data_IF_760561195976
#
_entry.id   IF_760561195976
#
_cell.length_a   1.000
_cell.length_b   1.000
_cell.length_c   1.000
_cell.angle_alpha   90.00
_cell.angle_beta   90.00
_cell.angle_gamma   90.00
#
_symmetry.space_group_name_H-M   'P 1'
#
loop_
_entity.id
_entity.type
_entity.pdbx_description
1 polymer ?
#
# COMPACT_ATOMS: atom_id res chain seq x y z
N UNK A 1 22.27 14.78 37.02
CA UNK A 1 23.59 14.86 36.07
C UNK A 1 23.60 13.20 35.64
N UNK A 2 23.06 12.55 34.13
CA UNK A 2 23.00 11.22 33.88
C UNK A 2 22.81 11.46 32.88
N UNK A 3 24.11 10.66 32.53
CA UNK A 3 25.25 10.13 31.36
C UNK A 3 24.35 9.96 29.83
N UNK A 4 24.22 10.97 28.73
CA UNK A 4 24.39 10.61 27.49
C UNK A 4 25.08 9.71 26.82
N UNK A 5 25.51 8.19 26.53
CA UNK A 5 25.97 7.23 25.72
C UNK A 5 25.49 7.35 24.23
N UNK A 6 26.27 8.40 23.65
CA UNK A 6 25.99 8.55 21.88
C UNK A 6 27.15 7.45 21.71
N UNK A 7 26.61 6.33 20.47
CA UNK A 7 27.29 5.66 20.08
C UNK A 7 27.50 6.46 18.45
N UNK A 8 28.92 6.86 18.22
CA UNK A 8 28.98 7.00 17.30
C UNK A 8 29.79 6.13 15.92
N UNK A 9 29.28 5.28 15.25
CA UNK A 9 30.08 4.64 14.56
C UNK A 9 30.44 5.54 13.22
N UNK A 10 32.03 5.45 13.26
CA UNK A 10 32.63 5.78 12.26
C UNK A 10 32.84 4.61 11.28
N UNK A 11 32.35 4.48 9.75
CA UNK A 11 32.98 4.01 8.42
C UNK A 11 34.09 4.38 7.95
N UNK A 12 35.36 3.53 8.46
CA UNK A 12 36.53 4.15 7.91
C UNK A 12 36.97 3.24 6.50
N UNK A 13 37.06 3.52 5.30
CA UNK A 13 37.15 3.15 4.07
C UNK A 13 38.60 2.88 3.70
N UNK A 14 39.14 2.01 4.41
CA UNK A 14 40.52 1.93 3.21
C UNK A 14 40.29 0.72 2.69
N UNK A 15 41.12 0.29 1.66
CA UNK A 15 41.14 -0.79 0.60
C UNK A 15 41.51 -2.15 1.41
N UNK A 16 40.79 -3.17 0.63
CA UNK A 16 41.72 -4.40 0.81
C UNK A 16 41.67 -5.48 -0.24
N UNK A 17 42.73 -5.81 -0.84
CA UNK A 17 42.79 -6.48 -2.11
C UNK A 17 42.49 -7.74 -2.34
N UNK A 18 42.43 -7.67 -3.37
CA UNK A 18 41.95 -9.51 -3.93
C UNK A 18 42.85 -10.59 -3.64
N UNK A 19 42.16 -11.83 -2.52
CA UNK A 19 42.56 -13.30 -3.27
C UNK A 19 41.77 -13.79 -1.93
N UNK A 20 41.21 -15.13 -2.21
CA UNK A 20 40.87 -16.55 -2.00
C UNK A 20 40.63 -16.28 -0.22
N UNK A 21 39.30 -16.77 -0.03
CA UNK A 21 38.67 -18.00 1.30
C UNK A 21 37.21 -18.31 1.14
N UNK A 22 37.31 -19.49 1.03
CA UNK A 22 35.88 -20.49 1.09
C UNK A 22 34.85 -20.25 2.34
N UNK A 23 34.64 -20.90 1.94
CA UNK A 23 32.91 -20.38 2.68
C UNK A 23 32.92 -21.56 4.14
N UNK A 24 32.67 -21.02 4.98
CA UNK A 24 32.05 -21.87 6.50
C UNK A 24 30.93 -20.85 6.81
N UNK A 25 29.89 -22.00 6.32
CA UNK A 25 28.63 -21.64 7.18
C UNK A 25 28.55 -21.02 8.34
N UNK A 26 27.89 -20.11 8.49
CA UNK A 26 27.18 -19.45 9.47
C UNK A 26 25.83 -19.50 9.38
N UNK A 27 25.50 -20.93 10.20
CA UNK A 27 23.71 -20.73 10.42
C UNK A 27 23.81 -19.83 12.02
N UNK A 28 23.08 -18.75 11.46
CA UNK A 28 22.34 -17.81 12.45
C UNK A 28 21.05 -18.21 12.58
N UNK A 29 20.84 -19.24 13.80
CA UNK A 29 19.21 -19.48 13.96
C UNK A 29 18.67 -18.19 14.81
N UNK A 30 17.38 -17.63 14.15
CA UNK A 30 16.74 -15.96 14.64
C UNK A 30 15.56 -17.04 15.36
N UNK A 31 15.61 -16.94 16.54
CA UNK A 31 14.89 -17.19 17.19
C UNK A 31 13.29 -16.01 17.14
N UNK A 32 12.54 -16.36 16.40
CA UNK A 32 11.37 -15.09 16.41
C UNK A 32 10.64 -15.37 17.78
N UNK A 33 10.79 -14.12 18.53
CA UNK A 33 10.46 -13.31 19.73
C UNK A 33 9.35 -12.69 19.15
N UNK A 34 8.26 -12.98 18.60
CA UNK A 34 7.00 -12.20 18.65
C UNK A 34 6.49 -11.97 19.30
N UNK A 35 6.61 -10.99 20.74
CA UNK A 35 5.11 -10.13 21.28
C UNK A 35 6.05 -8.88 22.09
N UNK A 36 4.27 -8.32 21.37
CA UNK A 36 4.48 -6.86 22.37
C UNK A 36 5.21 -6.12 22.21
N UNK A 37 5.18 -4.71 21.10
CA UNK A 37 5.77 -3.47 21.36
C UNK A 37 5.54 -2.24 20.44
N UNK A 38 4.59 -2.54 19.92
CA UNK A 38 3.88 -1.39 18.76
C UNK A 38 2.77 -0.97 18.63
N UNK A 39 2.14 -0.73 19.94
CA UNK A 39 0.79 0.03 19.90
C UNK A 39 1.47 1.52 21.20
N UNK A 40 2.14 2.04 20.25
CA UNK A 40 2.72 3.36 20.73
C UNK A 40 2.84 4.67 19.93
N UNK A 41 3.17 4.53 18.72
CA UNK A 41 3.34 5.39 17.76
C UNK A 41 2.60 5.20 16.52
N UNK A 42 1.50 5.65 16.59
CA UNK A 42 -0.16 5.40 15.78
C UNK A 42 -1.48 6.17 16.15
N UNK A 43 -0.74 7.35 17.65
CA UNK A 43 -1.04 8.14 18.50
C UNK A 43 -1.42 9.45 17.90
N UNK A 44 -0.72 9.81 17.07
CA UNK A 44 -0.92 11.26 16.35
C UNK A 44 -0.97 11.65 15.10
N UNK A 45 -1.74 11.68 14.71
CA UNK A 45 -2.05 12.31 13.43
C UNK A 45 -3.88 12.24 13.48
N UNK A 46 -4.59 11.86 14.16
CA UNK A 46 -5.93 11.61 14.80
C UNK A 46 -6.16 12.66 15.39
N UNK A 47 -6.28 13.96 15.10
CA UNK A 47 -7.45 15.20 15.84
C UNK A 47 -7.05 16.65 14.79
N UNK A 48 -7.24 17.21 14.00
CA UNK A 48 -8.10 18.03 13.94
C UNK A 48 -8.74 18.46 12.66
N UNK A 49 -9.87 17.89 12.26
CA UNK A 49 -10.82 18.11 11.06
C UNK A 49 -12.31 17.75 11.77
N UNK A 50 -12.52 18.62 12.69
CA UNK A 50 -14.06 18.51 12.56
C UNK A 50 -14.46 20.59 11.61
N UNK A 51 -15.52 20.24 11.27
CA UNK A 51 -15.96 21.29 10.29
C UNK A 51 -16.72 22.00 11.28
N UNK A 52 -16.77 23.22 12.20
CA UNK A 52 -17.81 24.58 12.41
C UNK A 52 -17.10 25.76 12.53
N UNK A 53 -17.76 26.89 11.87
CA UNK A 53 -17.44 28.01 13.06
C UNK A 53 -16.66 29.15 12.23
N UNK A 54 -16.98 29.10 10.82
CA UNK A 54 -16.46 30.35 10.17
C UNK A 54 -17.07 31.64 10.64
N UNK A 55 -15.80 32.35 11.86
CA UNK A 55 -16.20 33.46 12.26
C UNK A 55 -16.25 34.64 10.92
N UNK A 56 -17.17 35.07 10.66
CA UNK A 56 -17.44 36.00 9.32
C UNK A 56 -16.73 37.18 9.85
N UNK A 57 -15.66 37.91 8.72
CA UNK A 57 -15.21 39.06 9.02
C UNK A 57 -16.19 40.65 9.03
N UNK A 58 -16.62 41.02 9.84
CA UNK A 58 -17.30 42.17 9.74
C UNK A 58 -17.03 42.82 8.62
N UNK A 59 -18.02 42.66 7.66
CA UNK A 59 -17.92 43.65 6.59
C UNK A 59 -18.79 44.92 6.66
N UNK A 60 -18.34 46.31 7.14
CA UNK A 60 -18.88 47.32 6.99
C UNK A 60 -19.24 47.52 6.02
N UNK A 61 -21.09 47.07 5.87
CA UNK A 61 -21.93 47.44 4.42
C UNK A 61 -22.13 48.86 4.95
N UNK A 62 -21.49 50.14 4.27
CA UNK A 62 -22.21 51.26 4.50
C UNK A 62 -23.49 51.21 3.40
N UNK A 63 -24.69 51.03 4.24
CA UNK A 63 -25.95 51.34 3.88
C UNK A 63 -26.14 53.05 3.17
N UNK A 64 -25.97 53.29 1.69
CA UNK A 64 -26.57 54.68 1.34
C UNK A 64 -27.52 54.92 1.95
N UNK A 65 -28.16 55.71 3.23
CA UNK A 65 -29.74 56.13 3.45
C UNK A 65 -29.55 57.30 2.44
N UNK A 66 -30.76 57.09 2.12
CA UNK A 66 -31.81 58.26 1.33
C UNK A 66 -31.86 59.12 1.98
N UNK A 67 -32.48 60.65 1.29
CA UNK A 67 -32.84 61.66 2.19
C UNK A 67 -33.91 61.66 2.88
N UNK A 68 -33.93 61.92 4.25
CA UNK A 68 -35.25 62.23 4.77
C UNK A 68 -35.77 63.93 4.37
N UNK A 69 -36.62 64.29 3.84
CA UNK A 69 -36.94 65.26 3.68
C UNK A 69 -37.30 66.33 4.97
N UNK A 70 -36.76 67.46 4.87
CA UNK A 70 -36.40 68.08 5.89
C UNK A 70 -36.23 69.71 5.50
N UNK A 71 -37.40 70.12 5.41
CA UNK A 71 -37.38 71.37 4.59
C UNK A 71 -36.68 72.31 5.22
N UNK A 72 -36.09 73.51 4.50
CA UNK A 72 -34.79 74.73 5.36
C UNK A 72 -36.53 75.56 5.79
N UNK A 73 -35.96 75.32 7.04
CA UNK A 73 -36.51 77.07 7.68
C UNK A 73 -36.11 78.18 7.76
N UNK A 74 -37.02 79.06 6.36
CA UNK A 74 -36.59 79.78 6.42
C UNK A 74 -36.56 81.22 7.56
N UNK A 75 -35.69 81.64 7.94
CA UNK A 75 -35.07 82.28 9.25
C UNK A 75 -35.42 83.90 8.68
N UNK A 76 -36.18 84.18 8.82
CA UNK A 76 -36.12 85.63 8.60
C UNK A 76 -36.32 86.51 9.85
N UNK A 77 -34.93 87.42 10.07
CA UNK A 77 -35.06 87.82 11.16
C UNK A 77 -35.84 89.49 10.45
N UNK A 78 -37.66 89.69 11.31
CA UNK A 78 -37.87 90.45 11.02
C UNK A 78 -37.35 92.04 11.06
N UNK A 79 -37.84 92.99 10.24
CA UNK A 79 -38.07 94.06 10.03
C UNK A 79 -38.99 94.38 11.12
N UNK A 80 -37.93 95.27 12.18
CA UNK A 80 -38.81 96.07 12.91
C UNK A 80 -38.11 97.73 12.39
N UNK A 81 -38.94 97.68 11.47
CA UNK A 81 -39.11 99.75 11.22
C UNK A 81 -39.66 100.30 11.95
N UNK A 82 -39.16 100.72 12.89
CA UNK A 82 -40.35 101.58 14.31
C UNK A 82 -40.25 103.05 13.70
N UNK A 83 -41.29 103.29 12.64
CA UNK A 83 -41.73 104.57 12.63
C UNK A 83 -41.77 105.31 13.45
N UNK A 84 -40.31 105.99 13.53
CA UNK A 84 -40.82 107.65 14.39
C UNK A 84 -42.09 108.30 13.69
N UNK A 85 -42.91 108.12 13.99
CA UNK A 85 -43.64 109.34 13.33
C UNK A 85 -43.37 110.65 13.73
N UNK A 86 -43.12 111.78 13.16
CA UNK A 86 -42.75 113.22 12.63
C UNK A 86 -44.04 113.69 13.05
N UNK A 87 -43.76 114.51 14.44
CA UNK A 87 -44.72 115.41 14.34
C UNK A 87 -44.20 116.78 13.57
N UNK A 88 -45.27 117.25 12.94
CA UNK A 88 -45.67 118.79 12.61
C UNK A 88 -46.54 119.15 12.58
N UNK A 89 -47.24 120.51 12.27
CA UNK A 89 -46.68 120.84 12.98
C UNK A 89 -47.89 122.00 13.70
N UNK A 90 -47.95 123.07 15.24
CA UNK A 90 -48.80 123.93 15.49
C UNK A 90 -48.14 124.99 14.92
N UNK A 91 -48.82 125.72 14.59
CA UNK A 91 -49.10 126.96 14.05
C UNK A 91 -50.54 127.37 13.66
N UNK A 92 -50.66 129.01 13.53
CA UNK A 92 -50.02 130.42 14.64
C UNK A 92 -51.45 130.73 15.65
N UNK A 93 -51.04 132.28 16.29
CA UNK A 93 -51.43 133.45 15.29
C UNK A 93 -50.45 134.60 15.16
N UNK A 94 -50.36 134.26 14.03
CA UNK A 94 -51.04 136.28 13.29
C UNK A 94 -50.00 136.87 14.02
N UNK A 95 -48.75 137.69 13.56
CA UNK A 95 -48.28 139.24 13.01
C UNK A 95 -47.54 139.62 12.14
N UNK A 96 -47.53 140.18 11.13
CA UNK A 96 -46.27 140.87 9.94
C UNK A 96 -45.56 139.88 9.07
N UNK A 97 -45.83 140.08 7.78
CA UNK A 97 -45.19 140.55 6.77
C UNK A 97 -44.71 139.21 5.69
N UNK A 98 -44.54 139.31 4.40
CA UNK A 98 -44.22 138.42 3.55
C UNK A 98 -42.36 137.90 3.53
N UNK A 99 -41.73 138.98 4.46
CA UNK A 99 -40.54 138.98 4.65
C UNK A 99 -40.29 136.98 4.82
N UNK A 100 -41.05 136.53 6.13
CA UNK A 100 -41.25 135.17 7.20
C UNK A 100 -41.55 134.67 5.80
N UNK A 101 -42.28 134.71 4.48
CA UNK A 101 -42.51 133.36 4.04
C UNK A 101 -41.19 132.73 2.46
N UNK A 102 -40.69 134.35 2.40
CA UNK A 102 -39.31 134.17 1.59
C UNK A 102 -38.13 133.44 2.25
N UNK A 103 -38.01 133.81 3.56
CA UNK A 103 -37.33 132.88 4.65
C UNK A 103 -37.80 131.34 4.93
N UNK A 104 -38.88 131.07 5.04
CA UNK A 104 -39.46 130.06 4.53
C UNK A 104 -38.92 129.12 3.55
N UNK A 105 -39.62 129.69 2.37
CA UNK A 105 -39.07 129.17 0.79
C UNK A 105 -37.52 129.35 1.14
N UNK A 106 -36.47 129.86 1.17
CA UNK A 106 -35.55 129.90 0.71
C UNK A 106 -34.46 128.34 1.95
N UNK A 107 -35.25 128.33 3.19
CA UNK A 107 -34.88 126.88 4.29
C UNK A 107 -35.50 126.22 3.80
N UNK A 108 -36.44 125.78 2.86
CA UNK A 108 -37.08 124.81 2.46
C UNK A 108 -36.30 124.43 0.78
N UNK A 109 -35.81 125.11 0.04
CA UNK A 109 -34.72 125.05 -0.88
C UNK A 109 -33.55 124.55 -0.67
N UNK A 110 -33.35 125.16 0.67
CA UNK A 110 -31.86 124.41 1.21
C UNK A 110 -32.14 123.19 1.63
N UNK A 111 -32.69 123.31 2.49
CA UNK A 111 -32.86 121.59 3.20
C UNK A 111 -33.61 120.69 1.77
N UNK A 112 -34.26 121.07 0.62
CA UNK A 112 -34.30 120.06 -0.52
C UNK A 112 -33.24 119.44 -0.74
N UNK A 113 -32.14 120.72 -1.39
CA UNK A 113 -30.99 120.83 -1.91
C UNK A 113 -29.94 119.91 -0.82
N UNK A 114 -29.81 120.10 0.31
CA UNK A 114 -29.09 119.15 1.19
C UNK A 114 -29.90 117.72 1.11
N UNK A 115 -30.87 117.52 0.97
CA UNK A 115 -31.87 116.42 1.16
C UNK A 115 -31.25 115.74 -0.49
N UNK A 116 -31.23 116.31 -1.83
CA UNK A 116 -30.76 115.90 -2.81
C UNK A 116 -29.36 115.47 -2.56
N UNK A 117 -28.35 116.53 -1.89
CA UNK A 117 -26.86 116.09 -1.79
C UNK A 117 -26.55 114.94 -1.06
N UNK A 118 -27.78 114.90 0.43
CA UNK A 118 -27.43 113.59 1.28
C UNK A 118 -27.89 112.09 0.45
N UNK A 119 -29.22 111.89 -0.58
CA UNK A 119 -29.35 110.99 -1.44
C UNK A 119 -28.81 111.15 -2.48
N UNK A 120 -27.68 111.81 -3.00
CA UNK A 120 -26.69 111.23 -3.97
C UNK A 120 -25.65 110.92 -3.53
N UNK A 121 -24.83 111.34 -2.06
CA UNK A 121 -24.14 110.83 -1.39
C UNK A 121 -24.47 109.32 -0.65
N UNK A 122 -25.87 108.93 -0.66
CA UNK A 122 -26.27 107.61 -0.22
C UNK A 122 -25.87 106.75 -1.37
N UNK A 123 -26.82 107.54 -2.09
CA UNK A 123 -26.73 106.48 -3.43
C UNK A 123 -25.58 106.06 -4.21
N UNK A 124 -24.20 107.07 -4.01
CA UNK A 124 -22.59 106.81 -4.02
C UNK A 124 -21.86 105.44 -3.32
N UNK A 125 -22.88 105.73 -2.27
CA UNK A 125 -22.27 104.73 -0.81
C UNK A 125 -22.24 104.12 -1.51
N UNK A 126 -23.94 103.70 -1.48
CA UNK A 126 -24.69 102.06 -1.71
C UNK A 126 -24.35 101.81 -3.07
N UNK A 127 -23.41 102.19 -4.32
CA UNK A 127 -22.82 101.84 -5.11
C UNK A 127 -21.67 101.31 -4.95
N UNK A 128 -21.10 102.27 -4.06
CA UNK A 128 -19.32 101.81 -3.61
C UNK A 128 -19.86 99.94 -2.84
N UNK A 129 -20.70 100.41 -1.85
CA UNK A 129 -20.78 98.99 -1.46
C UNK A 129 -21.28 97.72 -2.03
N UNK A 130 -21.82 98.09 -2.91
CA UNK A 130 -22.50 97.03 -4.35
C UNK A 130 -21.38 96.76 -5.05
N UNK A 131 -20.50 97.44 -5.32
CA UNK A 131 -18.96 96.77 -6.27
C UNK A 131 -17.87 96.30 -5.52
N UNK A 132 -18.00 96.70 -4.18
CA UNK A 132 -17.24 96.01 -3.03
C UNK A 132 -17.85 94.59 -2.83
N UNK A 133 -19.36 94.25 -2.47
CA UNK A 133 -19.88 93.30 -2.53
C UNK A 133 -19.59 92.19 -3.97
N UNK A 134 -20.10 92.77 -5.03
CA UNK A 134 -19.76 92.17 -5.61
C UNK A 134 -18.31 91.17 -6.54
N UNK A 135 -17.25 92.48 -5.76
CA UNK A 135 -15.69 91.81 -5.98
C UNK A 135 -15.58 91.04 -4.71
N UNK A 136 -16.15 90.81 -4.00
CA UNK A 136 -16.63 90.10 -2.68
C UNK A 136 -16.46 88.63 -3.21
N UNK A 137 -17.75 88.24 -3.51
CA UNK A 137 -18.78 87.41 -4.52
C UNK A 137 -17.45 87.02 -5.52
N UNK A 138 -17.37 87.51 -6.27
CA UNK A 138 -16.40 87.12 -7.29
C UNK A 138 -14.56 86.41 -7.18
N UNK A 139 -13.87 86.69 -5.99
CA UNK A 139 -13.28 86.67 -5.13
C UNK A 139 -13.78 85.29 -4.37
N UNK A 140 -14.56 84.99 -3.40
CA UNK A 140 -14.90 83.90 -3.19
C UNK A 140 -15.53 83.05 -3.90
N UNK A 141 -15.76 83.34 -5.68
CA UNK A 141 -16.61 82.50 -6.66
C UNK A 141 -14.58 81.86 -7.14
N UNK A 142 -13.93 82.79 -6.67
CA UNK A 142 -12.82 81.72 -7.98
C UNK A 142 -12.09 81.24 -6.65
N UNK A 143 -11.87 81.58 -5.56
CA UNK A 143 -11.30 80.61 -4.20
C UNK A 143 -12.34 79.35 -4.47
N UNK A 144 -13.61 79.44 -4.34
CA UNK A 144 -14.87 78.14 -4.50
C UNK A 144 -14.39 77.38 -5.57
N UNK A 145 -13.85 78.07 -6.91
CA UNK A 145 -13.80 77.15 -8.34
C UNK A 145 -12.31 76.58 -8.15
N UNK A 146 -11.40 77.27 -7.42
CA UNK A 146 -9.94 76.53 -7.36
C UNK A 146 -9.71 75.57 -6.42
N UNK A 147 -10.63 75.58 -5.18
CA UNK A 147 -11.15 74.73 -4.44
C UNK A 147 -11.77 73.53 -5.07
N UNK A 148 -12.68 73.43 -6.12
CA UNK A 148 -13.10 72.52 -6.51
C UNK A 148 -12.07 71.78 -7.60
N UNK A 149 -11.69 72.61 -8.59
CA UNK A 149 -10.31 72.03 -9.18
C UNK A 149 -8.93 71.39 -8.73
N UNK A 150 -8.89 71.42 -7.42
CA UNK A 150 -7.87 70.99 -6.28
C UNK A 150 -8.70 69.90 -5.79
N UNK A 151 -9.80 69.72 -5.48
CA UNK A 151 -10.42 68.41 -5.14
C UNK A 151 -11.01 67.15 -5.75
N UNK A 152 -11.10 67.97 -7.99
CA UNK A 152 -11.11 66.86 -8.76
C UNK A 152 -9.84 66.00 -8.99
N UNK A 153 -8.50 67.08 -9.13
CA UNK A 153 -7.20 66.47 -8.91
C UNK A 153 -6.78 65.29 -8.21
N UNK A 154 -6.88 65.67 -6.71
CA UNK A 154 -7.27 64.91 -6.14
C UNK A 154 -8.14 63.42 -5.87
N UNK A 155 -8.95 64.10 -6.59
CA UNK A 155 -10.29 62.33 -6.75
C UNK A 155 -9.43 61.86 -7.97
N UNK A 156 -8.97 62.53 -9.13
CA UNK A 156 -8.51 62.02 -10.15
C UNK A 156 -7.36 61.28 -9.91
N UNK A 157 -6.21 61.63 -8.88
CA UNK A 157 -4.96 61.15 -8.59
C UNK A 157 -4.97 59.83 -7.65
N UNK A 158 -6.35 60.07 -6.82
CA UNK A 158 -7.06 58.80 -6.08
C UNK A 158 -7.21 57.58 -6.91
N UNK A 159 -8.03 57.67 -8.07
CA UNK A 159 -8.63 57.24 -9.24
C UNK A 159 -7.61 56.60 -9.64
N UNK A 160 -6.16 57.12 -10.06
CA UNK A 160 -5.17 56.66 -10.64
C UNK A 160 -4.45 55.75 -9.71
N UNK A 161 -4.54 56.02 -8.64
CA UNK A 161 -3.59 54.83 -7.25
C UNK A 161 -4.80 53.76 -7.85
N UNK A 162 -5.83 53.80 -6.72
CA UNK A 162 -6.80 52.61 -7.41
C UNK A 162 -6.63 51.63 -8.39
N UNK A 163 -6.34 51.83 -9.74
CA UNK A 163 -6.28 51.66 -10.83
C UNK A 163 -4.80 50.66 -10.91
N UNK A 164 -4.08 51.72 -10.61
CA UNK A 164 -2.95 51.32 -10.09
C UNK A 164 -2.41 49.81 -9.56
N UNK A 165 -3.52 50.04 -8.25
CA UNK A 165 -2.99 49.00 -6.97
C UNK A 165 -4.29 47.91 -7.83
N UNK A 166 -5.19 47.93 -8.27
CA UNK A 166 -6.01 46.65 -9.06
C UNK A 166 -5.03 46.32 -9.72
N UNK A 167 -4.52 46.93 -10.13
CA UNK A 167 -3.46 45.89 -11.36
C UNK A 167 -2.51 45.31 -10.94
N UNK A 168 -1.94 45.64 -9.82
CA UNK A 168 -0.92 44.88 -8.45
C UNK A 168 -1.53 43.86 -8.56
N UNK A 169 -2.58 44.10 -8.03
CA UNK A 169 -3.75 43.24 -7.48
C UNK A 169 -3.60 41.84 -8.17
N UNK A 170 -4.07 42.37 -9.70
CA UNK A 170 -4.21 40.94 -10.25
C UNK A 170 -3.13 40.62 -10.99
N UNK A 171 -2.02 41.19 -10.95
CA UNK A 171 -0.94 40.57 -11.47
C UNK A 171 -0.39 39.79 -10.27
N UNK A 172 -0.76 39.80 -9.16
CA UNK A 172 -0.47 38.97 -8.16
C UNK A 172 -0.82 37.61 -8.09
N UNK A 173 -2.42 38.09 -8.77
CA UNK A 173 -3.25 36.46 -8.50
C UNK A 173 -2.96 35.98 -9.98
N UNK A 174 -2.39 36.48 -10.87
CA UNK A 174 -1.97 35.61 -11.77
C UNK A 174 -0.60 35.20 -11.39
N UNK A 175 0.45 35.69 -10.92
CA UNK A 175 1.31 34.85 -10.13
C UNK A 175 0.95 33.58 -9.09
N UNK A 176 0.06 34.10 -8.05
CA UNK A 176 -0.50 32.82 -7.23
C UNK A 176 -0.87 31.71 -8.23
N UNK A 177 -1.80 31.78 -9.12
CA UNK A 177 -2.14 30.79 -10.07
C UNK A 177 -1.32 30.23 -10.66
N UNK A 178 0.08 30.56 -11.11
CA UNK A 178 0.82 30.13 -11.76
C UNK A 178 1.76 28.80 -10.58
N UNK A 179 1.95 29.94 -9.56
CA UNK A 179 2.82 29.06 -8.37
C UNK A 179 2.07 27.93 -7.56
N UNK A 180 0.36 28.07 -7.81
CA UNK A 180 -0.43 26.73 -7.11
C UNK A 180 -0.71 25.81 -8.54
N UNK A 181 -0.22 26.17 -9.48
CA UNK A 181 -0.62 25.19 -11.15
C UNK A 181 0.02 24.14 -11.51
N UNK A 182 1.96 25.13 -11.09
CA UNK A 182 3.21 24.36 -10.67
C UNK A 182 2.98 23.47 -9.46
N UNK A 183 2.72 23.66 -8.62
CA UNK A 183 2.91 23.03 -7.06
C UNK A 183 2.00 21.84 -7.44
N UNK A 184 0.75 21.90 -8.09
CA UNK A 184 0.00 21.19 -8.47
C UNK A 184 0.35 19.84 -9.09
N UNK A 185 1.01 20.48 -10.22
CA UNK A 185 1.85 19.57 -11.18
C UNK A 185 2.98 18.55 -10.53
N UNK A 186 3.74 19.07 -9.56
CA UNK A 186 4.64 18.27 -8.80
C UNK A 186 4.11 17.47 -7.83
N UNK A 187 3.17 17.83 -7.33
CA UNK A 187 2.32 16.75 -6.27
C UNK A 187 2.00 15.59 -7.32
N UNK A 188 1.70 15.84 -8.23
CA UNK A 188 1.10 14.86 -8.80
C UNK A 188 2.12 14.16 -9.63
N UNK A 189 3.14 14.28 -10.42
CA UNK A 189 4.61 14.37 -10.33
C UNK A 189 5.47 13.05 -9.47
N UNK A 190 5.32 13.66 -8.12
CA UNK A 190 5.59 12.98 -6.71
C UNK A 190 5.06 11.82 -6.55
N UNK A 191 3.56 11.73 -6.52
CA UNK A 191 2.49 11.28 -6.52
C UNK A 191 2.50 9.73 -7.26
N UNK A 192 3.09 10.39 -8.68
CA UNK A 192 2.92 8.71 -10.06
C UNK A 192 4.21 8.37 -9.74
N UNK A 193 5.38 9.31 -9.41
CA UNK A 193 6.79 8.61 -8.71
C UNK A 193 6.78 7.48 -7.33
N UNK A 194 5.98 7.84 -6.70
CA UNK A 194 5.65 7.45 -5.60
C UNK A 194 5.44 5.73 -5.64
N UNK A 195 4.01 6.39 -6.74
CA UNK A 195 3.15 4.65 -7.12
C UNK A 195 3.64 4.04 -7.94
N UNK A 196 4.96 4.37 -9.00
CA UNK A 196 5.29 3.78 -9.57
C UNK A 196 6.47 3.10 -8.55
N UNK A 197 7.32 3.58 -7.74
CA UNK A 197 8.31 2.98 -6.42
C UNK A 197 7.31 1.26 -5.90
N UNK A 198 6.07 1.82 -5.25
CA UNK A 198 5.60 1.17 -4.51
C UNK A 198 5.16 -0.50 -5.55
N UNK A 199 4.84 -0.08 -6.73
CA UNK A 199 4.34 -1.19 -7.32
C UNK A 199 5.97 -2.06 -7.93
N UNK A 200 6.80 -1.58 -8.14
CA UNK A 200 7.72 -1.90 -8.08
C UNK A 200 8.58 -3.02 -6.52
N UNK A 201 8.43 -2.32 -5.74
CA UNK A 201 8.54 -2.96 -5.08
C UNK A 201 7.47 -3.81 -4.57
N UNK A 202 6.40 -3.78 -4.70
CA UNK A 202 5.34 -5.29 -4.30
C UNK A 202 5.89 -6.50 -5.52
N UNK A 203 6.24 -5.81 -6.65
CA UNK A 203 6.68 -6.69 -7.54
C UNK A 203 7.93 -7.19 -7.15
N UNK A 204 8.75 -6.68 -6.69
CA UNK A 204 10.31 -7.57 -5.55
C UNK A 204 9.94 -8.89 -4.58
N UNK A 205 9.22 -8.02 -3.79
CA UNK A 205 8.79 -8.72 -2.46
C UNK A 205 7.93 -9.79 -3.64
N UNK A 206 6.99 -9.71 -4.01
CA UNK A 206 6.57 -11.47 -5.10
C UNK A 206 7.55 -12.34 -5.16
N UNK A 207 8.43 -11.75 -5.83
CA UNK A 207 9.89 -11.99 -6.50
C UNK A 207 10.45 -12.82 -5.70
N UNK A 208 10.72 -12.35 -4.31
CA UNK A 208 11.47 -12.83 -3.01
C UNK A 208 10.60 -14.28 -2.34
N UNK A 209 9.04 -13.80 -2.50
CA UNK A 209 8.46 -14.85 -1.60
C UNK A 209 8.45 -16.26 -2.66
N UNK A 210 8.22 -15.95 -3.88
CA UNK A 210 8.26 -16.94 -4.58
C UNK A 210 9.56 -17.89 -4.88
N UNK A 211 10.72 -17.24 -4.28
CA UNK A 211 12.44 -18.16 -4.50
C UNK A 211 12.66 -18.55 -3.00
N UNK A 212 11.27 -18.17 -2.33
CA UNK A 212 11.43 -18.23 -0.83
C UNK A 212 11.27 -20.04 0.04
N UNK A 213 9.92 -20.35 -1.41
CA UNK A 213 8.65 -20.80 -1.42
C UNK A 213 9.66 -22.50 -1.99
N UNK A 214 10.40 -22.36 -3.21
CA UNK A 214 11.17 -22.89 -4.04
C UNK A 214 12.11 -23.85 -3.47
N UNK A 215 12.82 -22.77 -2.71
CA UNK A 215 13.92 -23.02 -1.51
C UNK A 215 13.55 -24.05 -0.38
N UNK A 216 12.57 -23.36 0.11
CA UNK A 216 12.29 -24.60 1.01
C UNK A 216 11.62 -26.03 0.22
N UNK A 217 10.58 -25.85 -0.80
CA UNK A 217 10.45 -26.72 -1.17
C UNK A 217 11.72 -28.18 -1.90
N UNK A 218 12.83 -27.53 -2.56
CA UNK A 218 14.03 -28.30 -2.28
C UNK A 218 14.32 -28.83 -1.30
N UNK A 219 14.75 -27.80 -0.06
CA UNK A 219 15.52 -27.63 0.66
C UNK A 219 14.41 -29.35 1.71
N UNK A 220 12.97 -29.43 1.30
CA UNK A 220 12.26 -30.46 1.61
C UNK A 220 12.44 -31.62 1.48
N UNK A 221 12.70 -31.75 -0.09
CA UNK A 221 12.81 -32.83 -1.09
C UNK A 221 14.41 -33.45 -0.63
N UNK A 222 15.15 -32.34 -0.69
CA UNK A 222 16.56 -32.80 0.02
C UNK A 222 16.42 -33.48 1.32
N UNK A 223 15.57 -32.96 2.35
CA UNK A 223 15.53 -33.40 3.68
C UNK A 223 15.32 -34.71 3.66
N UNK A 224 13.91 -34.98 2.68
CA UNK A 224 13.40 -36.55 2.68
C UNK A 224 14.13 -37.68 1.61
N UNK A 225 14.81 -37.18 0.81
CA UNK A 225 15.86 -38.06 0.45
C UNK A 225 17.26 -38.60 0.84
N UNK A 226 17.88 -36.99 2.29
CA UNK A 226 18.28 -37.93 2.98
C UNK A 226 17.51 -39.02 4.13
N UNK A 227 16.70 -39.00 4.78
CA UNK A 227 15.70 -39.50 5.48
C UNK A 227 15.52 -41.06 4.94
N UNK A 228 14.88 -41.08 3.68
CA UNK A 228 15.12 -42.15 3.05
C UNK A 228 16.42 -43.25 2.85
N UNK A 229 17.53 -42.49 2.39
CA UNK A 229 18.86 -42.97 2.11
C UNK A 229 19.20 -43.48 3.73
N UNK A 230 19.24 -42.74 4.39
CA UNK A 230 19.69 -43.12 6.07
C UNK A 230 18.76 -44.52 6.62
N UNK A 231 17.36 -44.59 6.50
CA UNK A 231 16.39 -45.77 6.43
C UNK A 231 17.19 -46.97 5.74
N UNK A 232 17.50 -46.89 4.37
CA UNK A 232 18.65 -47.45 3.56
C UNK A 232 19.77 -48.46 4.28
N UNK A 233 19.87 -47.18 4.94
CA UNK A 233 21.42 -47.70 5.35
C UNK A 233 21.36 -48.23 6.81
N UNK A 234 20.28 -47.71 7.44
CA UNK A 234 20.11 -48.56 8.58
C UNK A 234 19.85 -49.96 8.39
N UNK A 235 18.99 -50.34 7.52
CA UNK A 235 18.60 -51.40 7.13
C UNK A 235 19.91 -52.77 6.80
N UNK A 236 20.23 -52.17 5.78
CA UNK A 236 21.99 -52.46 5.34
C UNK A 236 22.85 -52.79 6.62
N UNK A 237 22.92 -52.33 7.64
CA UNK A 237 23.66 -52.41 8.63
C UNK A 237 23.19 -53.29 9.58
N UNK A 238 21.98 -53.74 9.88
CA UNK A 238 20.89 -54.84 10.60
C UNK A 238 21.36 -56.01 9.70
N UNK A 239 21.58 -56.35 8.66
CA UNK A 239 21.26 -57.27 7.67
C UNK A 239 22.75 -57.80 7.76
N UNK A 240 24.06 -56.91 7.64
CA UNK A 240 24.87 -57.13 7.86
C UNK A 240 25.51 -57.80 8.91
N UNK A 241 24.84 -57.15 10.34
CA UNK A 241 25.33 -57.40 11.52
C UNK A 241 24.72 -58.82 11.59
N UNK A 242 23.24 -59.16 11.05
CA UNK A 242 22.68 -60.25 11.21
C UNK A 242 23.49 -61.56 10.89
N UNK A 243 23.97 -61.19 9.62
CA UNK A 243 24.94 -61.95 8.79
C UNK A 243 26.27 -62.07 9.31
N UNK A 244 26.63 -61.19 9.88
CA UNK A 244 28.19 -61.57 10.58
C UNK A 244 27.80 -62.53 11.83
N UNK A 245 26.73 -62.62 12.50
CA UNK A 245 25.89 -63.55 13.56
C UNK A 245 26.00 -64.55 13.04
N UNK A 246 25.53 -65.17 12.23
CA UNK A 246 25.25 -66.25 11.61
C UNK A 246 26.43 -66.55 11.06
N UNK A 247 26.78 -68.11 11.72
CA UNK A 247 28.06 -68.60 11.39
C UNK A 247 27.90 -69.70 10.08
N UNK A 248 29.25 -69.62 9.10
CA UNK A 248 29.34 -69.31 7.71
C UNK A 248 28.11 -70.81 6.86
N UNK A 249 28.25 -71.62 7.78
CA UNK A 249 26.94 -72.92 7.39
C UNK A 249 25.50 -72.33 7.42
N UNK A 250 25.30 -71.90 8.43
CA UNK A 250 24.08 -71.35 8.55
C UNK A 250 23.53 -70.02 7.46
N UNK A 251 24.60 -69.13 7.32
CA UNK A 251 24.75 -68.40 6.16
C UNK A 251 24.54 -68.75 4.56
N UNK A 252 25.31 -70.02 4.51
CA UNK A 252 25.17 -70.20 3.17
C UNK A 252 24.23 -71.37 3.32
N UNK A 253 23.38 -71.45 3.87
CA UNK A 253 22.04 -72.49 3.97
C UNK A 253 21.14 -71.50 3.21
N UNK A 254 21.26 -70.40 4.21
CA UNK A 254 20.18 -69.05 4.05
C UNK A 254 20.06 -69.07 2.57
N UNK A 255 21.68 -68.76 2.16
CA UNK A 255 21.61 -68.28 0.39
C UNK A 255 21.39 -69.03 -0.55
N UNK A 256 21.56 -70.69 -0.31
CA UNK A 256 20.87 -71.74 -1.16
C UNK A 256 19.06 -71.68 -0.97
N UNK A 257 18.30 -71.84 0.26
CA UNK A 257 17.04 -71.47 0.63
C UNK A 257 16.80 -70.52 -0.24
N UNK A 258 17.40 -68.91 -0.64
CA UNK A 258 16.98 -67.99 -1.06
C UNK A 258 17.35 -68.48 -2.89
N UNK A 259 17.63 -68.41 -2.81
CA UNK A 259 17.98 -69.07 -4.75
C UNK A 259 17.73 -70.20 -5.14
N UNK A 260 16.74 -71.03 -4.26
CA UNK A 260 15.51 -71.82 -4.37
C UNK A 260 14.31 -71.10 -4.46
N UNK A 261 14.07 -70.43 -3.75
CA UNK A 261 12.66 -69.70 -3.52
C UNK A 261 12.63 -69.03 -4.71
N UNK A 262 13.33 -68.07 -5.20
CA UNK A 262 14.06 -66.93 -6.28
C UNK A 262 13.55 -67.71 -7.60
N UNK A 263 14.71 -68.97 -7.44
CA UNK A 263 13.81 -69.72 -9.02
C UNK A 263 12.40 -70.47 -9.29
N UNK A 264 12.19 -70.95 -7.86
CA UNK A 264 10.78 -71.30 -7.92
C UNK A 264 9.74 -70.18 -8.50
N UNK A 265 9.79 -69.07 -7.95
CA UNK A 265 9.03 -67.93 -8.51
C UNK A 265 9.54 -67.46 -9.85
N UNK A 266 10.51 -67.35 -10.16
CA UNK A 266 11.06 -67.04 -11.99
C UNK A 266 10.00 -67.94 -12.68
N UNK A 267 10.38 -69.25 -12.67
CA UNK A 267 9.72 -70.49 -13.34
C UNK A 267 7.93 -70.24 -13.23
N UNK A 268 7.56 -70.06 -12.23
CA UNK A 268 5.98 -69.70 -11.96
C UNK A 268 5.53 -68.93 -13.04
N UNK A 269 6.72 -67.37 -12.89
CA UNK A 269 6.25 -66.58 -13.39
C UNK A 269 5.86 -66.62 -14.78
N UNK A 270 7.28 -67.15 -15.32
CA UNK A 270 7.48 -67.97 -16.86
C UNK A 270 6.36 -68.63 -17.32
N UNK A 271 5.95 -69.45 -16.12
CA UNK A 271 4.69 -70.27 -16.45
C UNK A 271 3.30 -69.94 -16.58
N UNK A 272 2.88 -68.85 -15.45
CA UNK A 272 1.96 -68.03 -15.58
C UNK A 272 2.10 -67.03 -16.73
N UNK A 273 3.02 -66.88 -17.63
CA UNK A 273 3.48 -65.15 -18.80
C UNK A 273 3.15 -64.42 -17.87
N UNK A 274 3.14 -64.39 -16.71
CA UNK A 274 3.52 -62.90 -15.87
C UNK A 274 5.20 -62.49 -16.59
N UNK A 275 5.78 -63.17 -16.65
CA UNK A 275 7.25 -62.45 -17.30
C UNK A 275 7.83 -63.24 -18.81
N UNK A 276 8.25 -62.55 -19.51
CA UNK A 276 8.87 -63.03 -20.68
C UNK A 276 10.59 -62.74 -20.58
N UNK A 277 11.47 -62.42 -19.64
CA UNK A 277 12.43 -62.69 -19.23
C UNK A 277 12.90 -62.95 -17.85
N UNK A 278 13.38 -63.76 -18.33
CA UNK A 278 14.45 -65.13 -17.11
C UNK A 278 14.97 -64.22 -16.06
N UNK A 279 15.68 -63.15 -16.45
CA UNK A 279 16.48 -62.22 -15.43
C UNK A 279 15.74 -61.62 -14.60
N UNK A 280 14.27 -61.33 -14.76
CA UNK A 280 13.26 -60.57 -14.47
C UNK A 280 12.00 -61.38 -13.92
N UNK A 281 11.69 -62.55 -14.32
CA UNK A 281 10.73 -63.35 -13.56
C UNK A 281 10.36 -63.51 -12.03
N UNK A 282 11.42 -63.43 -11.74
CA UNK A 282 11.05 -63.49 -9.94
C UNK A 282 10.83 -62.19 -9.56
N UNK A 283 11.40 -61.14 -9.91
CA UNK A 283 10.61 -59.80 -9.65
C UNK A 283 9.48 -59.58 -9.67
N UNK A 284 8.85 -59.92 -11.38
CA UNK A 284 7.52 -59.67 -11.85
C UNK A 284 6.74 -60.42 -11.14
N UNK A 285 6.85 -61.67 -11.24
CA UNK A 285 6.20 -62.47 -10.33
C UNK A 285 5.52 -62.14 -8.53
N UNK A 286 6.74 -60.93 -7.73
CA UNK A 286 6.27 -60.69 -6.93
C UNK A 286 5.52 -59.75 -7.01
N UNK A 287 6.08 -58.82 -8.24
CA UNK A 287 5.23 -57.74 -8.56
C UNK A 287 3.51 -57.87 -8.34
N UNK A 288 3.31 -58.99 -9.05
CA UNK A 288 2.24 -59.71 -9.57
C UNK A 288 1.35 -60.45 -8.37
N UNK A 289 2.19 -60.60 -7.16
CA UNK A 289 1.28 -60.47 -5.85
C UNK A 289 0.99 -59.41 -5.34
N UNK A 290 1.40 -58.02 -5.61
CA UNK A 290 0.54 -56.90 -5.14
C UNK A 290 1.96 -56.38 -4.13
N UNK A 291 1.61 -55.11 -3.48
CA UNK A 291 2.91 -54.52 -2.57
C UNK A 291 2.12 -54.63 -1.13
N UNK A 292 1.03 -55.46 -0.84
CA UNK A 292 0.66 -55.77 0.40
C UNK A 292 1.81 -56.98 1.36
N UNK A 293 1.72 -55.99 2.47
CA UNK A 293 2.57 -56.81 3.52
C UNK A 293 1.26 -58.50 4.38
N UNK A 294 0.38 -58.41 4.17
CA UNK A 294 -0.57 -58.86 4.48
C UNK A 294 -0.45 -60.71 3.81
N UNK A 295 0.50 -61.73 4.12
CA UNK A 295 0.83 -62.58 3.73
C UNK A 295 -0.86 -63.56 3.26
N UNK A 296 -1.31 -63.33 3.66
CA UNK A 296 -3.23 -63.80 3.67
C UNK A 296 -3.64 -63.69 2.40
N UNK A 297 -3.40 -61.84 2.01
CA UNK A 297 -4.21 -61.44 0.89
C UNK A 297 -2.93 -61.89 -0.40
N UNK A 298 -2.06 -61.69 -0.16
CA UNK A 298 -0.61 -62.11 -1.05
C UNK A 298 -0.80 -63.71 -1.69
N UNK A 299 -1.47 -64.27 -0.91
CA UNK A 299 -1.82 -65.90 -1.16
C UNK A 299 -3.09 -66.03 -2.13
N UNK A 300 -3.90 -65.16 -1.71
CA UNK A 300 -5.16 -64.92 -2.19
C UNK A 300 -5.07 -64.84 -4.02
N UNK A 301 -3.76 -63.66 -4.08
CA UNK A 301 -3.95 -63.39 -5.35
C UNK A 301 -2.56 -64.09 -6.19
N UNK A 302 -1.79 -65.50 -5.64
CA UNK A 302 -1.30 -66.39 -6.54
C UNK A 302 -2.30 -67.77 -6.80
N UNK A 303 -3.52 -67.70 -5.78
CA UNK A 303 -4.44 -68.72 -6.35
C UNK A 303 -5.54 -67.65 -7.33
N UNK A 304 -5.59 -66.49 -7.43
CA UNK A 304 -6.12 -66.10 -9.12
C UNK A 304 -5.17 -66.01 -10.08
N UNK A 305 -3.65 -65.84 -9.72
CA UNK A 305 -3.08 -66.19 -10.74
C UNK A 305 -3.25 -67.21 -11.57
N UNK A 306 -2.86 -68.32 -10.57
CA UNK A 306 -3.34 -69.70 -10.96
C UNK A 306 -4.57 -70.39 -11.87
N UNK A 307 -5.43 -69.90 -11.45
CA UNK A 307 -7.03 -69.64 -12.01
C UNK A 307 -6.36 -69.25 -13.44
N UNK A 308 -6.37 -68.40 -13.37
CA UNK A 308 -5.91 -67.68 -15.44
C UNK A 308 -5.30 -68.26 -16.12
N UNK A 309 -4.43 -69.46 -15.64
CA UNK A 309 -3.25 -69.85 -16.43
C UNK A 309 -4.54 -70.83 -17.63
N UNK A 310 -3.93 -70.65 -19.34
CA UNK A 310 -5.27 -70.58 -19.73
C UNK A 310 -5.15 -72.41 -20.12
N UNK A 311 -5.87 -73.00 -20.00
CA UNK A 311 -6.48 -74.67 -19.57
C UNK A 311 -5.24 -75.45 -20.96
N UNK A 312 -5.10 -74.85 -22.18
CA UNK A 312 -4.16 -75.24 -22.74
C UNK A 312 -2.57 -76.07 -22.86
N UNK A 313 -2.48 -75.15 -21.71
CA UNK A 313 -0.79 -75.43 -20.54
C UNK A 313 -0.80 -76.22 -20.09
N UNK A 314 -0.95 -78.01 -20.51
CA UNK A 314 -1.83 -78.95 -19.62
C UNK A 314 -0.15 -79.33 -19.04
N UNK A 315 1.45 -79.13 -20.13
CA UNK A 315 2.47 -79.83 -18.86
C UNK A 315 3.19 -78.91 -17.92
N UNK A 316 2.50 -77.49 -17.78
CA UNK A 316 2.25 -76.70 -16.53
C UNK A 316 2.29 -76.55 -15.32
N UNK A 317 0.86 -77.81 -15.38
CA UNK A 317 0.28 -77.72 -14.39
C UNK A 317 0.42 -79.05 -13.32
N UNK A 318 0.67 -80.08 -13.81
CA UNK A 318 1.43 -80.71 -13.28
C UNK A 318 2.24 -80.58 -11.90
N UNK A 319 3.57 -80.07 -12.01
CA UNK A 319 4.77 -79.70 -11.00
C UNK A 319 4.20 -78.57 -10.44
N UNK A 320 3.35 -77.60 -11.41
CA UNK A 320 3.57 -76.15 -10.26
C UNK A 320 2.11 -76.90 -9.28
N UNK A 321 0.99 -77.72 -9.82
CA UNK A 321 -0.26 -78.62 -8.92
C UNK A 321 0.15 -79.07 -7.84
N UNK A 322 1.49 -79.71 -7.92
CA UNK A 322 1.77 -80.79 -6.81
C UNK A 322 2.68 -79.67 -5.76
N UNK A 323 3.00 -78.22 -6.00
CA UNK A 323 3.67 -77.19 -5.35
C UNK A 323 2.71 -76.54 -4.59
N UNK A 324 1.55 -76.42 -4.79
CA UNK A 324 0.25 -75.47 -4.89
C UNK A 324 -0.99 -76.38 -3.88
N UNK A 325 -0.48 -78.07 -3.50
CA UNK A 325 -0.98 -79.01 -2.52
C UNK A 325 -0.39 -78.66 -1.53
N UNK A 326 0.90 -77.93 -1.48
CA UNK A 326 1.63 -78.14 -0.08
C UNK A 326 1.41 -76.73 0.50
N UNK A 327 0.74 -76.25 1.56
CA UNK A 327 0.11 -75.03 2.34
C UNK A 327 1.23 -74.40 2.60
N UNK A 328 2.53 -75.05 3.02
CA UNK A 328 3.70 -74.24 3.68
C UNK A 328 4.49 -73.66 2.80
N UNK A 329 4.50 -74.98 1.31
CA UNK A 329 5.44 -73.98 0.24
C UNK A 329 4.31 -72.22 -0.29
N UNK A 330 3.35 -72.20 -0.14
CA UNK A 330 2.30 -71.17 -0.37
C UNK A 330 2.51 -70.05 0.70
N UNK A 331 2.81 -70.12 1.56
CA UNK A 331 3.31 -69.42 2.28
C UNK A 331 4.80 -68.80 2.36
N UNK A 332 5.67 -69.50 2.16
CA UNK A 332 6.86 -69.00 1.45
C UNK A 332 6.66 -68.61 -0.11
N UNK A 333 6.35 -68.77 -0.60
CA UNK A 333 6.17 -68.14 -1.65
C UNK A 333 5.71 -66.64 -1.91
N UNK A 334 4.94 -66.64 -0.88
CA UNK A 334 3.73 -65.45 -0.88
C UNK A 334 4.52 -64.24 0.20
N UNK A 335 5.81 -65.19 1.18
CA UNK A 335 5.73 -64.07 2.49
C UNK A 335 6.20 -62.81 1.70
N UNK A 336 6.10 -61.66 2.36
CA UNK A 336 6.33 -60.42 1.10
C UNK A 336 8.13 -59.96 1.90
N UNK A 337 8.80 -61.05 3.07
CA UNK A 337 9.66 -61.23 3.52
C UNK A 337 10.62 -62.42 4.61
N UNK A 338 10.34 -63.15 3.14
CA UNK A 338 10.56 -64.81 3.99
C UNK A 338 12.05 -64.64 4.97
N UNK A 339 11.86 -65.54 5.89
CA UNK A 339 13.11 -65.36 6.80
C UNK A 339 14.61 -65.29 6.27
N UNK A 340 14.50 -66.24 4.76
CA UNK A 340 15.31 -66.57 3.59
C UNK A 340 15.62 -65.57 3.04
N UNK A 341 14.91 -64.07 2.65
CA UNK A 341 15.35 -63.11 1.79
C UNK A 341 15.67 -61.95 2.67
N UNK A 342 16.58 -61.53 2.90
CA UNK A 342 17.31 -60.78 4.01
C UNK A 342 19.01 -60.43 2.53
N UNK A 343 19.33 -59.12 1.80
CA UNK A 343 19.75 -58.39 0.96
C UNK A 343 20.89 -58.99 0.61
N UNK A 344 20.99 -59.72 -1.11
CA UNK A 344 22.13 -60.10 -1.33
C UNK A 344 22.83 -60.33 -2.43
N UNK A 345 22.16 -59.12 -3.91
CA UNK A 345 22.16 -59.55 -5.08
C UNK A 345 23.37 -60.39 -5.62
N UNK A 346 24.48 -59.82 -5.63
CA UNK A 346 25.20 -60.96 -6.66
C UNK A 346 26.17 -61.64 -6.11
N UNK A 347 26.17 -62.40 -5.32
CA UNK A 347 26.94 -63.83 -4.99
C UNK A 347 25.61 -65.50 -5.14
N UNK A 348 24.19 -64.94 -5.40
CA UNK A 348 22.98 -66.05 -5.79
C UNK A 348 23.12 -66.17 -6.45
N UNK A 349 23.32 -65.81 -7.76
CA UNK A 349 22.60 -66.29 -8.99
C UNK A 349 23.38 -67.19 -10.03
N UNK A 350 23.70 -68.34 -9.99
CA UNK A 350 24.32 -69.20 -10.63
C UNK A 350 23.47 -70.52 -10.79
N UNK A 351 23.45 -71.25 -12.11
CA UNK A 351 22.65 -72.22 -12.15
C UNK A 351 23.23 -73.55 -11.84
N UNK A 352 22.82 -73.79 -10.16
CA UNK A 352 23.24 -75.00 -9.17
C UNK A 352 22.30 -76.03 -9.35
N UNK A 353 23.26 -77.32 -8.95
CA UNK A 353 22.81 -78.64 -9.35
C UNK A 353 21.78 -78.60 -7.97
N UNK A 354 20.75 -79.78 -8.03
CA UNK A 354 19.61 -80.10 -6.97
C UNK A 354 20.71 -80.64 -5.92
N UNK A 355 21.52 -81.29 -5.80
CA UNK A 355 22.55 -81.84 -4.57
C UNK A 355 22.60 -80.31 -3.98
N UNK A 356 23.36 -79.43 -4.28
CA UNK A 356 23.66 -78.08 -3.58
C UNK A 356 22.91 -77.45 -2.71
N UNK A 357 21.20 -77.65 -3.21
CA UNK A 357 20.05 -76.95 -2.46
C UNK A 357 19.56 -78.24 -1.42
N UNK A 358 20.10 -79.26 -1.53
CA UNK A 358 19.46 -80.68 -0.37
C UNK A 358 20.10 -80.43 0.53
N UNK A 359 21.82 -79.87 1.00
CA UNK A 359 22.13 -79.61 2.20
C UNK A 359 21.01 -78.85 3.36
N UNK A 360 21.13 -77.70 2.55
CA UNK A 360 20.13 -76.60 3.07
C UNK A 360 18.70 -76.73 3.51
N UNK A 361 18.00 -78.04 2.90
CA UNK A 361 16.99 -78.08 3.16
C UNK A 361 16.31 -79.29 3.89
N UNK A 362 17.56 -80.14 4.29
CA UNK A 362 17.65 -81.25 5.60
C UNK A 362 17.46 -80.40 7.07
N UNK A 363 18.47 -79.28 7.35
CA UNK A 363 18.45 -78.53 8.07
C UNK A 363 17.29 -77.51 8.79
N UNK A 364 16.44 -77.25 7.66
CA UNK A 364 15.50 -76.33 8.02
C UNK A 364 14.10 -76.66 8.74
N UNK A 365 13.76 -75.43 9.11
CA UNK A 365 12.41 -75.49 10.14
C UNK A 365 11.72 -75.68 8.74
N UNK A 366 11.62 -74.85 7.49
CA UNK A 366 10.73 -74.74 6.39
C UNK A 366 10.65 -76.35 5.92
N UNK A 367 11.40 -77.33 6.32
CA UNK A 367 11.72 -78.59 5.53
C UNK A 367 10.98 -79.20 4.27
N UNK A 368 9.39 -78.91 4.57
CA UNK A 368 8.92 -79.39 4.19
C UNK A 368 7.92 -78.33 2.79
N UNK A 369 8.01 -77.29 3.00
CA UNK A 369 8.01 -76.02 1.97
C UNK A 369 8.62 -76.21 1.39
N UNK A 370 10.45 -76.43 1.61
CA UNK A 370 11.48 -76.50 0.71
C UNK A 370 12.27 -77.57 -0.23
N UNK A 371 11.52 -78.60 0.37
CA UNK A 371 11.53 -79.66 -0.34
C UNK A 371 10.34 -79.94 -1.74
N UNK A 372 9.31 -79.24 -1.25
CA UNK A 372 8.44 -78.68 -2.32
C UNK A 372 8.78 -77.90 -3.57
N UNK A 373 9.56 -77.43 -2.71
CA UNK A 373 9.83 -75.96 -3.93
C UNK A 373 11.19 -76.72 -4.65
N UNK A 374 11.85 -77.53 -4.28
CA UNK A 374 13.01 -78.33 -4.73
C UNK A 374 12.65 -78.82 -5.41
N UNK A 375 11.66 -80.10 -5.64
CA UNK A 375 10.73 -81.22 -6.01
C UNK A 375 10.01 -80.33 -7.41
N UNK A 376 9.50 -78.90 -7.31
CA UNK A 376 9.40 -78.24 -8.51
C UNK A 376 10.08 -77.62 -9.23
N UNK A 377 11.42 -77.36 -8.76
CA UNK A 377 12.25 -76.46 -10.01
C UNK A 377 12.88 -77.46 -10.36
N UNK A 378 13.39 -78.89 -9.95
CA UNK A 378 13.94 -79.97 -10.87
C UNK A 378 13.01 -81.01 -11.34
N UNK A 379 11.68 -81.48 -10.73
CA UNK A 379 10.95 -82.30 -11.33
C UNK A 379 10.41 -81.38 -12.72
N UNK A 380 10.37 -80.39 -13.30
CA UNK A 380 10.44 -79.90 -14.45
C UNK A 380 11.32 -80.07 -15.61
#
# INVERSE_FOLDING_TARGET
MSTRRSVNVYVDETRVNRREFNPKTTIVTVKAEAKEGLKQELGLLDNAFHPSSVNHPEVMVLVPSAPAEGSPGLHFPNQSTVFALRSFPQSPPVDSGLAGMIRAVTLMQEEITKDKAAAAALRASDAKELEDYKRKVAEDAKEAAACRANDESKLAAYKRQLANDAKAAAALRKNDEKNMATYKRQVEENQNKLKNTIAALEAQIKRLETQAEDKALDQKRLNDGVKEYILTLAEQVDDATEFLSMGDTQAMDRIKRRNLLDRAQGTLALSFGISKNIRTASLDFRLALGQSSDPQERQRQLLLLQDNIPSSSSEVRGPAGALFKVPEALILLTDPSPKVRLDGNNIAHGRRKRDWYESAVVGSADRVALSALLDFVFGT
#
